data_IF_247679170832
#
_entry.id   IF_247679170832
#
_cell.length_a   1.000
_cell.length_b   1.000
_cell.length_c   1.000
_cell.angle_alpha   90.00
_cell.angle_beta   90.00
_cell.angle_gamma   90.00
#
_symmetry.space_group_name_H-M   'P 1'
#
loop_
_entity.id
_entity.type
_entity.pdbx_description
1 polymer ?
#
# COMPACT_ATOMS: atom_id res chain seq x y z
N UNK A 1 -4.55 8.55 18.66
CA UNK A 1 -3.56 9.48 17.71
C UNK A 1 -4.09 8.15 16.01
N UNK A 2 -3.61 9.00 14.93
CA UNK A 2 -4.06 8.68 13.92
C UNK A 2 -2.32 7.72 13.60
N UNK A 3 -3.09 6.35 12.81
CA UNK A 3 -2.27 5.43 12.44
C UNK A 3 -2.23 5.31 10.85
N UNK A 4 -0.88 4.85 10.42
CA UNK A 4 -1.15 4.38 9.00
C UNK A 4 -0.46 2.62 9.00
N UNK A 5 -1.21 2.59 7.89
CA UNK A 5 -0.59 0.98 7.30
C UNK A 5 0.20 1.30 5.87
N UNK A 6 1.43 0.96 6.00
CA UNK A 6 2.67 1.63 4.77
C UNK A 6 2.64 0.06 4.44
N UNK A 7 2.71 0.47 2.80
CA UNK A 7 3.24 -0.74 1.70
C UNK A 7 4.02 -0.11 0.86
N UNK A 8 5.75 -0.71 1.51
CA UNK A 8 6.92 -0.07 0.86
C UNK A 8 7.35 -1.10 -0.43
N UNK A 9 7.13 -0.77 -1.84
CA UNK A 9 7.33 -1.77 -2.77
C UNK A 9 8.46 -1.04 -3.86
N UNK A 10 9.60 -1.94 -3.94
CA UNK A 10 10.89 -1.79 -5.12
C UNK A 10 10.25 -2.28 -6.32
N UNK A 11 10.25 -1.34 -7.27
CA UNK A 11 9.88 -1.77 -8.92
C UNK A 11 11.19 -1.33 -9.78
N UNK A 12 11.18 -2.36 -10.53
CA UNK A 12 12.47 -2.18 -11.29
C UNK A 12 11.88 -0.79 -12.43
N UNK A 13 12.95 -0.41 -13.02
CA UNK A 13 12.91 0.94 -14.06
C UNK A 13 11.75 0.43 -15.31
N UNK A 14 11.85 -0.94 -15.55
CA UNK A 14 10.96 -1.44 -17.06
C UNK A 14 9.57 -1.14 -16.57
N UNK A 15 9.17 -1.57 -14.87
CA UNK A 15 7.95 -1.53 -14.64
C UNK A 15 7.15 -0.52 -14.11
N UNK A 16 8.02 0.70 -13.35
CA UNK A 16 7.52 1.63 -12.96
C UNK A 16 6.73 2.67 -13.46
N UNK A 17 6.44 2.49 -15.39
CA UNK A 17 5.20 3.69 -15.61
C UNK A 17 3.67 3.00 -15.56
N UNK A 18 3.99 1.02 -15.76
CA UNK A 18 2.69 0.46 -15.40
C UNK A 18 2.13 0.56 -14.21
N UNK A 19 2.99 0.64 -13.39
CA UNK A 19 2.67 0.26 -11.92
C UNK A 19 2.41 1.49 -11.52
N UNK A 20 2.55 2.89 -11.83
CA UNK A 20 2.32 3.92 -11.15
C UNK A 20 0.88 3.71 -11.56
N UNK A 21 0.76 3.66 -12.88
CA UNK A 21 -0.64 4.14 -13.87
C UNK A 21 -1.48 2.77 -12.69
N UNK A 22 -1.07 1.42 -12.99
CA UNK A 22 -2.08 0.57 -12.08
C UNK A 22 -2.48 0.80 -10.69
N UNK A 23 -1.44 1.19 -9.57
CA UNK A 23 -1.57 1.50 -8.63
C UNK A 23 -2.21 2.47 -8.11
N UNK A 24 -2.33 3.92 -9.05
CA UNK A 24 -3.12 5.25 -9.38
C UNK A 24 -4.56 4.65 -9.44
N UNK A 25 -5.25 3.95 -10.79
CA UNK A 25 -6.32 3.89 -11.15
C UNK A 25 -7.23 2.78 -10.77
N UNK A 26 -6.30 1.55 -9.80
CA UNK A 26 -6.83 0.42 -9.68
C UNK A 26 -6.67 0.15 -8.25
N UNK A 27 -5.44 -0.04 -8.26
CA UNK A 27 -5.28 -0.86 -6.31
C UNK A 27 -5.21 0.43 -5.31
N UNK A 28 -4.91 1.09 -5.86
CA UNK A 28 -5.02 2.09 -4.33
C UNK A 28 -6.68 2.45 -3.76
N UNK A 29 -7.68 2.78 -4.81
CA UNK A 29 -8.81 3.14 -4.29
C UNK A 29 -9.53 2.28 -4.19
N UNK A 30 -9.22 0.84 -4.43
CA UNK A 30 -9.74 -0.57 -4.30
C UNK A 30 -9.39 -0.92 -2.49
N UNK A 31 -8.25 -0.96 -2.00
CA UNK A 31 -7.63 -0.85 -1.19
C UNK A 31 -8.26 0.09 -0.40
N UNK A 32 -8.34 1.48 -0.40
CA UNK A 32 -8.50 2.29 0.57
C UNK A 32 -10.08 1.49 0.72
N UNK A 33 -10.72 1.63 -0.49
CA UNK A 33 -12.46 1.14 -0.02
C UNK A 33 -12.39 -0.44 0.55
N UNK A 34 -11.58 -1.32 0.41
CA UNK A 34 -11.87 -2.34 1.24
C UNK A 34 -11.28 -2.24 2.53
N UNK A 35 -10.27 -1.58 2.74
CA UNK A 35 -10.13 -1.68 4.40
C UNK A 35 -10.47 -0.37 4.97
N UNK A 36 -11.72 0.07 4.35
CA UNK A 36 -12.57 1.16 4.95
C UNK A 36 -11.48 2.39 5.57
N UNK A 37 -10.19 2.35 4.93
CA UNK A 37 -9.03 3.54 5.38
C UNK A 37 -9.88 5.08 5.21
N UNK A 38 -9.53 6.06 6.22
CA UNK A 38 -10.00 7.32 6.13
C UNK A 38 -9.49 7.87 5.00
N UNK A 39 -7.87 7.68 4.72
CA UNK A 39 -7.61 8.68 3.63
C UNK A 39 -6.55 7.29 2.85
N UNK A 40 -5.85 7.56 1.66
CA UNK A 40 -5.42 7.06 0.53
C UNK A 40 -4.17 7.54 -0.11
N UNK A 41 -2.98 8.00 0.47
CA UNK A 41 -2.00 8.47 -0.70
C UNK A 41 -1.25 7.64 -1.16
N UNK A 42 -0.17 8.06 -1.95
CA UNK A 42 0.95 7.49 -2.72
C UNK A 42 1.95 8.16 -2.97
N UNK A 43 3.49 7.90 -2.50
CA UNK A 43 4.38 8.51 -3.34
C UNK A 43 5.66 7.80 -3.77
N UNK A 44 6.74 8.04 -4.60
CA UNK A 44 7.71 7.88 -5.15
C UNK A 44 8.66 8.22 -4.26
N UNK A 45 9.73 7.50 -3.85
CA UNK A 45 11.02 8.27 -3.24
C UNK A 45 12.09 9.12 -4.07
N UNK A 46 12.13 10.13 -4.18
CA UNK A 46 13.58 11.03 -4.85
C UNK A 46 14.82 10.15 -4.85
N UNK A 47 15.14 9.85 -3.32
CA UNK A 47 16.22 9.60 -2.70
C UNK A 47 16.67 8.08 -3.72
N UNK A 48 15.54 7.37 -3.76
CA UNK A 48 15.43 5.83 -4.38
C UNK A 48 14.64 5.52 -5.41
N UNK A 49 14.57 6.36 -6.75
CA UNK A 49 13.55 5.63 -7.58
C UNK A 49 12.94 4.70 -7.72
N UNK A 50 13.90 3.73 -7.51
CA UNK A 50 12.65 2.35 -7.41
C UNK A 50 11.56 1.78 -6.38
N UNK A 51 11.64 3.18 -5.27
CA UNK A 51 10.54 2.64 -4.27
C UNK A 51 9.33 3.40 -4.22
N UNK A 52 8.28 2.58 -4.13
CA UNK A 52 6.72 3.04 -3.69
C UNK A 52 6.27 3.44 -2.52
N UNK A 53 5.91 4.11 -2.24
CA UNK A 53 4.98 3.85 -0.47
C UNK A 53 3.23 4.38 -1.56
N UNK A 54 2.64 3.14 -0.11
CA UNK A 54 1.24 3.67 -0.25
C UNK A 54 0.79 3.62 1.17
N UNK A 55 0.15 4.76 1.20
CA UNK A 55 0.16 4.88 2.97
C UNK A 55 -2.14 4.83 2.96
N UNK A 56 -2.24 4.19 4.00
CA UNK A 56 -3.87 4.41 4.35
C UNK A 56 -3.87 4.61 5.77
N UNK A 57 -5.01 5.70 6.10
CA UNK A 57 -5.03 6.17 7.25
C UNK A 57 -5.79 5.80 8.36
N UNK A 58 -5.85 5.63 9.49
CA UNK A 58 -7.06 4.56 10.51
C UNK A 58 -7.18 5.52 11.67
N UNK A 59 -8.26 5.87 12.25
CA UNK A 59 -7.95 6.56 13.16
C UNK A 59 -7.29 6.33 14.51
N UNK A 60 -6.74 5.07 15.30
CA UNK A 60 -5.55 4.54 15.53
C UNK A 60 -5.25 3.59 15.60
N UNK A 61 -3.75 2.49 16.15
CA UNK A 61 -3.41 1.65 15.99
C UNK A 61 -4.00 0.34 15.88
N UNK A 62 -5.14 0.10 16.65
CA UNK A 62 -6.25 -0.90 16.50
C UNK A 62 -6.57 -1.14 15.24
N UNK A 63 -7.52 -0.13 14.62
CA UNK A 63 -8.04 0.06 13.02
C UNK A 63 -7.40 -0.56 12.17
N UNK A 64 -5.89 -0.13 12.20
CA UNK A 64 -4.64 0.03 11.06
C UNK A 64 -4.20 -1.80 11.24
N UNK A 65 -4.12 -1.99 12.60
CA UNK A 65 -3.46 -3.99 12.93
C UNK A 65 -4.63 -4.44 12.62
N UNK A 66 -6.09 -4.51 12.53
CA UNK A 66 -7.11 -5.03 12.30
C UNK A 66 -7.32 -5.60 10.25
N UNK A 67 -6.54 -4.55 9.68
CA UNK A 67 -6.57 -4.96 8.40
C UNK A 67 -5.56 -6.35 8.16
N UNK A 68 -4.17 -6.49 9.16
CA UNK A 68 -3.57 -7.75 8.90
C UNK A 68 -4.32 -9.11 8.24
N UNK A 69 -5.49 -9.06 9.61
CA UNK A 69 -6.44 -10.33 9.97
C UNK A 69 -7.63 -10.34 8.68
N UNK A 70 -7.88 -8.96 8.08
CA UNK A 70 -9.08 -9.16 7.44
C UNK A 70 -9.02 -9.88 6.24
N UNK A 71 -10.36 -10.52 5.49
CA UNK A 71 -10.16 -11.41 4.39
C UNK A 71 -10.09 -10.30 3.37
N UNK A 72 -9.94 -8.57 3.61
CA UNK A 72 -9.91 -7.46 2.35
C UNK A 72 -8.14 -7.73 1.86
N UNK A 73 -7.60 -8.08 3.31
CA UNK A 73 -6.05 -7.89 2.85
C UNK A 73 -5.90 -9.41 1.95
N UNK A 74 -6.35 -10.33 2.17
CA UNK A 74 -6.15 -11.71 1.67
C UNK A 74 -6.15 -11.09 -0.02
N UNK A 75 -7.21 -11.28 -0.38
CA UNK A 75 -7.75 -10.62 -1.72
C UNK A 75 -7.05 -9.70 -2.56
N UNK A 76 -6.16 -8.42 -1.62
CA UNK A 76 -5.70 -7.63 -2.26
C UNK A 76 -4.12 -8.18 -2.27
N UNK A 77 -3.66 -8.85 -1.57
CA UNK A 77 -2.38 -9.25 -1.80
C UNK A 77 -2.35 -10.42 -3.09
N UNK A 78 -3.42 -10.88 -3.41
CA UNK A 78 -3.66 -11.93 -4.40
C UNK A 78 -3.55 -10.91 -5.81
N UNK A 79 -4.47 -10.00 -5.75
CA UNK A 79 -4.80 -9.10 -6.84
C UNK A 79 -3.31 -9.05 -7.15
N UNK A 80 -2.61 -8.37 -6.11
CA UNK A 80 -0.93 -7.28 -6.37
C UNK A 80 -0.40 -8.85 -7.03
N UNK A 81 -0.15 -10.06 -6.33
CA UNK A 81 0.46 -11.47 -6.58
C UNK A 81 0.41 -11.50 -8.34
N UNK A 82 -1.30 -11.42 -8.85
CA UNK A 82 -1.37 -11.77 -10.07
C UNK A 82 -1.43 -11.04 -10.97
N UNK A 83 -1.10 -9.98 -10.55
CA UNK A 83 -0.58 -8.87 -11.88
C UNK A 83 0.92 -8.63 -11.72
N UNK A 84 1.83 -8.28 -11.17
CA UNK A 84 3.02 -8.17 -10.43
C UNK A 84 4.43 -9.04 -10.10
N UNK A 85 3.37 -10.44 -9.41
CA UNK A 85 4.06 -11.32 -8.79
C UNK A 85 6.08 -11.44 -8.07
N UNK A 86 6.67 -12.00 -8.76
CA UNK A 86 7.85 -11.69 -8.14
C UNK A 86 9.15 -10.38 -8.68
N UNK A 87 8.33 -10.12 -9.64
CA UNK A 87 8.69 -8.54 -10.36
C UNK A 87 9.13 -7.62 -9.39
N UNK A 88 7.70 -7.23 -8.36
CA UNK A 88 8.00 -6.73 -7.42
C UNK A 88 8.01 -7.29 -5.84
N UNK A 89 8.87 -6.79 -5.33
CA UNK A 89 9.15 -6.71 -3.93
C UNK A 89 8.58 -5.74 -3.22
N UNK A 90 7.76 -6.33 -2.19
CA UNK A 90 7.03 -5.33 -1.25
C UNK A 90 7.35 -5.60 0.91
N UNK A 91 7.50 -4.87 1.14
CA UNK A 91 6.93 -4.95 2.72
C UNK A 91 5.66 -4.26 3.34
N UNK A 92 5.48 -4.27 4.30
CA UNK A 92 4.31 -3.39 4.89
C UNK A 92 4.31 -3.49 6.31
N UNK A 93 4.26 -1.86 6.95
CA UNK A 93 4.14 -1.67 8.31
C UNK A 93 3.08 -1.18 8.87
N UNK A 94 2.81 -0.80 10.80
CA UNK A 94 2.29 -0.02 10.55
C UNK A 94 2.69 1.30 11.48
N UNK A 95 2.55 2.43 11.01
CA UNK A 95 2.98 3.44 12.02
C UNK A 95 2.15 4.23 12.83
N UNK A 96 2.86 4.53 13.68
CA UNK A 96 1.89 5.57 14.56
C UNK A 96 2.37 6.77 14.51
N UNK A 97 1.24 8.05 14.61
CA UNK A 97 1.56 9.44 14.58
C UNK A 97 2.18 9.54 16.10
N UNK A 98 3.37 10.53 16.24
CA UNK A 98 3.77 11.03 17.49
C UNK A 98 3.44 11.81 17.99
N UNK A 99 3.72 12.49 19.28
CA UNK A 99 3.50 13.93 19.59
C UNK A 99 5.10 14.58 19.54
#
# INVERSE_FOLDING_TARGET
MPAYFVVRAVVGEADRREFDIWYRTEHLPDARAAFNAQSAWRAWSRTDPSVHYAFYQFADFAAAEAVNTSPAIRRLVADFDARWGSRVTRSREIIEAAE
#
